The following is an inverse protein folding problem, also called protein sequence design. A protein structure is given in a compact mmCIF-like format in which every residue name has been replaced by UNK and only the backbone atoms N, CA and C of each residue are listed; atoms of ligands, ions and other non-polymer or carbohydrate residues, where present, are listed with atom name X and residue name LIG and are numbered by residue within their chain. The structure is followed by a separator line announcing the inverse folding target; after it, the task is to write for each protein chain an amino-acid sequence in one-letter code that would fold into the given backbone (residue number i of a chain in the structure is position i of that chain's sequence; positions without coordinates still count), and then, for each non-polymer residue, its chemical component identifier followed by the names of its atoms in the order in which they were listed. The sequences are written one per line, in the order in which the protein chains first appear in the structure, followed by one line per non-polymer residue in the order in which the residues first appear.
data_IF_166375438860
#
_entry.id   IF_166375438860
#
_cell.length_a   1.000
_cell.length_b   1.000
_cell.length_c   1.000
_cell.angle_alpha   90.00
_cell.angle_beta   90.00
_cell.angle_gamma   90.00
#
_symmetry.space_group_name_H-M   'P 1'
#
loop_
_entity.id
_entity.type
_entity.pdbx_description
1 polymer ?
#
# COMPACT_ATOMS: atom_id res chain seq x y z
N UNK A 1 -25.56 58.41 -7.87
CA UNK A 1 -24.24 58.33 -7.34
C UNK A 1 -24.77 57.59 -5.89
N UNK A 2 -24.46 56.20 -5.83
CA UNK A 2 -24.24 55.36 -6.14
C UNK A 2 -25.26 53.81 -5.73
N UNK A 3 -25.29 52.93 -6.83
CA UNK A 3 -25.88 51.85 -6.16
C UNK A 3 -24.80 51.07 -5.27
N UNK A 4 -24.92 50.50 -4.14
CA UNK A 4 -24.61 49.24 -3.30
C UNK A 4 -24.97 47.97 -3.75
N UNK A 5 -24.79 47.67 -4.86
CA UNK A 5 -24.87 46.17 -5.46
C UNK A 5 -23.45 45.82 -4.85
N UNK A 6 -23.67 44.89 -3.47
CA UNK A 6 -22.83 43.74 -3.14
C UNK A 6 -23.10 42.65 -2.64
N UNK A 7 -23.60 41.79 -3.67
CA UNK A 7 -23.33 40.56 -3.78
C UNK A 7 -23.04 39.36 -2.02
N UNK A 8 -24.34 38.71 -1.78
CA UNK A 8 -24.23 37.35 -1.11
C UNK A 8 -22.82 36.74 -1.79
N UNK A 9 -21.77 37.05 -0.97
CA UNK A 9 -20.48 35.85 -0.75
C UNK A 9 -21.40 34.34 -0.29
N UNK A 10 -21.84 33.74 -1.35
CA UNK A 10 -22.14 32.17 -1.81
C UNK A 10 -20.93 31.43 -0.62
N UNK A 11 -20.79 30.70 -0.03
CA UNK A 11 -20.52 29.50 0.56
C UNK A 11 -20.12 28.92 -0.71
N UNK A 12 -18.77 28.73 -1.09
CA UNK A 12 -17.97 27.26 -1.49
C UNK A 12 -17.03 26.85 -0.95
N UNK A 13 -17.75 25.55 -0.10
CA UNK A 13 -16.79 24.64 0.63
C UNK A 13 -16.99 23.82 -0.59
N UNK A 14 -16.12 24.08 -1.23
CA UNK A 14 -15.66 23.05 -2.45
C UNK A 14 -14.92 21.77 -2.00
N UNK A 15 -15.94 20.73 -0.80
CA UNK A 15 -15.00 19.29 -0.27
C UNK A 15 -15.43 18.66 -1.82
N UNK A 16 -14.25 18.74 -2.57
CA UNK A 16 -13.82 17.90 -3.88
C UNK A 16 -13.76 16.86 -2.60
N UNK A 17 -14.61 16.00 -2.32
CA UNK A 17 -14.71 14.90 -2.09
C UNK A 17 -14.72 13.95 -3.69
N UNK A 18 -13.91 13.48 -4.42
CA UNK A 18 -14.03 12.84 -5.73
C UNK A 18 -14.72 11.53 -5.04
N UNK A 19 -15.67 11.34 -5.02
CA UNK A 19 -16.98 9.73 -5.17
C UNK A 19 -16.10 9.10 -6.06
N UNK A 20 -15.10 8.54 -5.74
CA UNK A 20 -15.09 6.94 -6.50
C UNK A 20 -15.58 6.61 -6.59
N UNK A 21 -16.66 5.99 -7.20
CA UNK A 21 -17.43 4.53 -7.89
C UNK A 21 -16.50 3.68 -7.57
N UNK A 22 -16.69 3.00 -6.43
CA UNK A 22 -16.34 1.80 -5.94
C UNK A 22 -16.71 0.25 -6.56
N UNK A 23 -16.89 -0.51 -7.25
CA UNK A 23 -17.69 -1.41 -7.33
C UNK A 23 -17.16 -2.75 -6.43
N UNK A 24 -18.19 -3.48 -5.94
CA UNK A 24 -17.73 -4.54 -4.99
C UNK A 24 -17.99 -6.15 -6.18
N UNK A 25 -16.77 -6.79 -6.29
CA UNK A 25 -16.63 -8.08 -7.05
C UNK A 25 -16.56 -8.94 -6.09
N UNK A 26 -16.24 -10.54 -6.28
CA UNK A 26 -15.68 -11.51 -5.57
C UNK A 26 -14.85 -12.38 -6.64
N UNK A 27 -13.71 -13.05 -5.91
CA UNK A 27 -12.97 -13.53 -7.24
C UNK A 27 -13.67 -14.95 -6.83
N UNK A 28 -13.00 -16.05 -7.88
CA UNK A 28 -13.13 -17.36 -8.21
C UNK A 28 -12.91 -18.26 -6.80
N UNK A 29 -11.98 -17.35 -5.98
CA UNK A 29 -11.61 -17.74 -4.53
C UNK A 29 -12.33 -17.44 -3.46
N UNK A 30 -13.53 -17.16 -3.67
CA UNK A 30 -14.69 -16.55 -2.77
C UNK A 30 -13.90 -14.94 -1.56
N UNK A 31 -13.10 -14.39 -2.11
CA UNK A 31 -12.50 -13.17 -1.61
C UNK A 31 -12.90 -11.65 -2.29
N UNK A 32 -13.50 -11.11 -1.55
CA UNK A 32 -14.53 -10.14 -1.70
C UNK A 32 -13.33 -8.90 -2.31
N UNK A 33 -13.26 -8.31 -3.35
CA UNK A 33 -12.73 -6.98 -3.47
C UNK A 33 -13.44 -6.06 -4.15
N UNK A 34 -12.72 -4.95 -4.49
CA UNK A 34 -13.09 -3.36 -4.62
C UNK A 34 -12.44 -3.17 -5.71
N UNK A 35 -13.27 -2.33 -6.88
CA UNK A 35 -12.66 -1.81 -7.98
C UNK A 35 -12.95 -0.56 -8.41
N UNK A 36 -12.16 0.31 -8.79
CA UNK A 36 -12.14 1.77 -9.20
C UNK A 36 -13.05 1.89 -10.49
N UNK A 37 -13.74 2.46 -10.97
CA UNK A 37 -13.93 2.43 -12.33
C UNK A 37 -13.36 3.70 -12.85
N UNK A 38 -12.88 2.81 -14.61
CA UNK A 38 -11.99 4.24 -14.84
C UNK A 38 -10.20 3.84 -14.87
N UNK A 39 -9.48 2.94 -14.12
CA UNK A 39 -8.75 3.10 -14.20
C UNK A 39 -8.10 2.07 -14.75
N UNK A 40 -6.48 2.59 -15.52
CA UNK A 40 -6.36 1.75 -16.15
C UNK A 40 -4.99 0.44 -15.89
N UNK A 41 -4.80 0.81 -14.74
CA UNK A 41 -4.06 -0.38 -13.82
C UNK A 41 -4.43 -1.23 -13.79
N UNK A 42 -6.52 -1.26 -13.59
CA UNK A 42 -6.80 -2.72 -13.04
C UNK A 42 -6.58 -2.94 -11.63
N UNK A 43 -6.29 -1.86 -10.85
CA UNK A 43 -6.40 -1.94 -9.02
C UNK A 43 -7.88 -3.13 -8.80
N UNK A 44 -7.12 -4.12 -8.00
CA UNK A 44 -8.27 -4.80 -7.59
C UNK A 44 -7.81 -4.51 -5.68
N UNK A 45 -8.74 -4.52 -4.92
CA UNK A 45 -8.30 -3.81 -3.66
C UNK A 45 -8.80 -4.57 -2.65
N UNK A 46 -8.63 -5.31 -2.11
CA UNK A 46 -9.20 -6.06 -1.30
C UNK A 46 -9.06 -5.63 0.12
N UNK A 47 -9.96 -6.03 1.16
CA UNK A 47 -9.97 -6.04 2.79
C UNK A 47 -10.07 -7.39 3.12
N UNK A 48 -8.79 -7.81 3.85
CA UNK A 48 -8.79 -9.30 4.95
C UNK A 48 -9.28 -8.86 5.82
N UNK A 49 -10.04 -10.22 6.94
CA UNK A 49 -10.96 -10.14 7.93
C UNK A 49 -9.87 -9.75 9.13
N UNK A 50 -8.39 -9.90 8.65
CA UNK A 50 -7.79 -9.12 10.28
C UNK A 50 -7.82 -7.97 9.69
N UNK A 51 -8.28 -6.97 9.01
CA UNK A 51 -8.38 -5.87 8.35
C UNK A 51 -6.96 -5.05 7.57
N UNK A 52 -6.12 -6.28 6.93
CA UNK A 52 -4.98 -5.57 6.13
C UNK A 52 -5.76 -5.51 5.01
N UNK A 53 -5.37 -4.14 4.37
CA UNK A 53 -5.64 -3.75 3.39
C UNK A 53 -4.56 -4.21 1.68
N UNK A 54 -4.63 -4.91 0.94
CA UNK A 54 -4.24 -5.95 -0.16
C UNK A 54 -4.86 -4.79 -0.99
N UNK A 55 -3.51 -4.31 -1.97
CA UNK A 55 -3.59 -3.20 -3.21
C UNK A 55 -2.89 -4.47 -4.51
N UNK A 56 -3.80 -4.95 -5.26
CA UNK A 56 -3.36 -5.73 -6.61
C UNK A 56 -3.62 -5.30 -7.96
N UNK A 57 -2.03 -4.87 -8.79
CA UNK A 57 -2.17 -4.47 -10.10
C UNK A 57 -1.62 -5.40 -10.41
N UNK A 58 -2.35 -5.23 -11.78
CA UNK A 58 -1.70 -6.56 -12.77
C UNK A 58 -0.82 -5.62 -13.73
N UNK A 59 0.67 -5.48 -13.89
CA UNK A 59 0.87 -5.22 -15.22
C UNK A 59 1.63 -5.97 -15.92
N UNK A 60 1.12 -6.30 -17.19
CA UNK A 60 2.04 -7.33 -18.50
C UNK A 60 2.66 -6.47 -18.91
N UNK A 61 4.02 -5.39 -18.83
CA UNK A 61 4.23 -4.55 -19.75
C UNK A 61 6.22 -5.04 -19.40
N UNK A 62 6.46 -5.49 -18.01
CA UNK A 62 7.59 -6.68 -18.24
C UNK A 62 7.52 -7.55 -16.68
N UNK A 63 7.69 -9.21 -17.20
CA UNK A 63 7.49 -10.23 -16.40
C UNK A 63 8.37 -9.91 -14.71
N UNK A 64 7.72 -9.10 -14.33
CA UNK A 64 8.48 -8.30 -13.15
C UNK A 64 7.26 -8.80 -11.93
N UNK A 65 7.49 -9.18 -10.52
CA UNK A 65 6.71 -8.97 -9.60
C UNK A 65 7.47 -7.90 -8.34
N UNK A 66 6.84 -7.19 -7.66
CA UNK A 66 7.03 -6.70 -6.89
C UNK A 66 5.86 -6.48 -5.79
N UNK A 67 6.25 -6.21 -4.85
CA UNK A 67 5.48 -6.33 -3.45
C UNK A 67 6.50 -6.33 -2.23
N UNK A 68 5.22 -5.03 -1.58
CA UNK A 68 6.04 -3.81 -0.34
C UNK A 68 4.53 -4.19 0.64
N UNK A 69 5.11 -3.87 1.94
CA UNK A 69 4.69 -4.07 2.78
C UNK A 69 4.84 -2.96 3.42
N UNK A 70 3.70 -2.20 3.64
CA UNK A 70 3.97 -1.03 4.46
C UNK A 70 2.88 -1.31 5.74
N UNK A 71 4.16 -0.70 6.68
CA UNK A 71 3.49 -0.59 8.22
C UNK A 71 4.09 1.07 9.01
N UNK A 72 2.12 1.33 9.32
CA UNK A 72 2.47 2.54 10.07
C UNK A 72 2.66 2.55 11.29
N UNK A 73 3.92 2.43 11.16
CA UNK A 73 5.32 2.49 12.52
C UNK A 73 6.23 2.84 12.42
N UNK A 74 7.48 3.57 12.92
CA UNK A 74 8.48 4.31 12.54
C UNK A 74 8.89 4.91 14.05
N UNK A 75 9.88 5.59 14.04
CA UNK A 75 10.72 6.75 15.21
C UNK A 75 9.96 7.40 15.93
N UNK A 76 9.24 7.35 14.96
CA UNK A 76 8.37 8.74 15.50
C UNK A 76 6.84 8.28 16.65
N UNK A 77 7.62 6.98 16.88
CA UNK A 77 6.86 5.84 17.86
C UNK A 77 7.82 5.01 18.85
N UNK A 78 8.96 5.64 18.38
CA UNK A 78 9.84 5.24 19.35
C UNK A 78 9.88 6.00 20.70
N UNK A 79 10.13 5.36 21.73
CA UNK A 79 9.88 5.73 23.16
C UNK A 79 11.27 7.21 23.26
N UNK A 80 11.63 8.04 24.22
CA UNK A 80 12.15 8.67 24.40
C UNK A 80 13.71 8.06 25.09
N UNK A 81 13.54 7.02 25.89
CA UNK A 81 14.53 6.34 26.69
C UNK A 81 15.28 5.39 25.73
N UNK A 82 14.75 5.12 24.27
CA UNK A 82 15.23 4.08 23.49
C UNK A 82 15.16 4.89 21.95
N UNK A 83 15.88 5.96 21.62
CA UNK A 83 15.50 6.32 20.07
C UNK A 83 16.12 5.09 18.83
N UNK A 84 15.55 5.05 18.26
CA UNK A 84 16.33 4.08 16.77
C UNK A 84 15.86 2.56 16.79
N UNK A 85 14.84 2.64 17.64
CA UNK A 85 13.95 0.73 17.22
C UNK A 85 13.62 0.34 16.52
N UNK A 86 12.74 1.51 15.39
CA UNK A 86 12.11 1.34 14.54
C UNK A 86 13.41 0.99 13.33
N UNK A 87 14.55 1.48 13.26
CA UNK A 87 15.43 1.17 11.93
C UNK A 87 16.28 0.40 12.51
N UNK A 88 16.56 -0.24 14.17
CA UNK A 88 17.20 -1.40 14.64
C UNK A 88 16.30 -3.19 14.05
N UNK A 89 15.26 -2.56 14.06
CA UNK A 89 13.95 -3.24 14.06
C UNK A 89 14.04 -3.75 12.15
N UNK A 90 14.04 -3.05 11.23
CA UNK A 90 14.37 -3.38 9.90
C UNK A 90 15.37 -4.48 9.48
N UNK A 91 16.94 -3.93 10.31
CA UNK A 91 17.81 -4.43 9.78
C UNK A 91 17.82 -6.12 10.58
N UNK A 92 16.64 -5.81 11.92
CA UNK A 92 16.21 -7.58 11.78
C UNK A 92 15.31 -8.45 10.98
N UNK A 93 14.73 -7.58 10.39
CA UNK A 93 14.27 -8.04 9.61
C UNK A 93 14.59 -8.63 8.76
N UNK A 94 15.72 -8.21 8.08
CA UNK A 94 16.26 -9.00 6.79
C UNK A 94 17.75 -9.90 7.16
N UNK A 95 17.50 -9.88 8.72
CA UNK A 95 18.59 -11.32 9.21
C UNK A 95 17.98 -12.66 9.07
N UNK A 96 16.72 -13.06 8.98
CA UNK A 96 16.11 -14.04 9.01
C UNK A 96 15.13 -14.11 9.86
N UNK A 97 14.07 -15.01 9.14
CA UNK A 97 13.21 -15.46 9.82
C UNK A 97 13.33 -16.99 10.74
N UNK A 98 12.57 -17.78 11.86
CA UNK A 98 12.40 -18.71 12.21
C UNK A 98 12.25 -20.11 11.22
N UNK A 99 11.51 -19.43 10.26
CA UNK A 99 11.61 -20.47 8.75
C UNK A 99 12.71 -20.14 8.12
N UNK A 100 13.46 -19.13 7.79
CA UNK A 100 14.14 -18.88 6.72
C UNK A 100 15.46 -18.11 7.29
N UNK A 101 16.31 -18.68 7.67
CA UNK A 101 17.59 -18.01 7.89
C UNK A 101 18.58 -17.69 7.38
N UNK A 102 19.30 -16.91 7.76
CA UNK A 102 20.25 -16.04 6.43
C UNK A 102 21.27 -17.08 5.80
N UNK A 103 21.40 -18.30 6.14
CA UNK A 103 22.20 -19.62 5.47
C UNK A 103 21.65 -20.03 4.48
N UNK A 104 20.57 -19.82 4.35
CA UNK A 104 19.35 -20.96 3.63
C UNK A 104 19.17 -19.71 2.53
N UNK A 105 19.25 -18.02 2.55
CA UNK A 105 19.08 -17.13 1.76
C UNK A 105 20.33 -16.95 0.76
N UNK A 106 21.19 -17.00 1.67
CA UNK A 106 22.67 -16.87 0.72
C UNK A 106 22.76 -17.62 -0.12
N UNK A 107 22.45 -19.25 0.03
CA UNK A 107 22.11 -20.77 -0.78
C UNK A 107 21.17 -20.39 -1.93
N UNK A 108 20.04 -19.96 -1.83
CA UNK A 108 18.80 -19.49 -2.70
C UNK A 108 19.19 -18.42 -3.64
N UNK A 109 20.18 -17.55 -3.49
CA UNK A 109 21.24 -16.51 -4.08
C UNK A 109 22.13 -17.06 -5.07
N UNK A 110 22.70 -17.74 -4.62
CA UNK A 110 23.78 -18.38 -5.49
C UNK A 110 23.01 -19.60 -6.64
N UNK A 111 21.78 -19.97 -6.22
CA UNK A 111 21.44 -20.96 -7.27
C UNK A 111 20.80 -20.10 -8.32
N UNK A 112 20.66 -19.22 -8.31
CA UNK A 112 20.13 -17.95 -9.86
C UNK A 112 21.46 -17.37 -10.44
N UNK A 113 22.38 -17.80 -9.88
CA UNK A 113 23.41 -17.13 -11.27
C UNK A 113 24.46 -18.33 -11.63
N UNK A 114 23.99 -19.60 -11.73
CA UNK A 114 24.31 -20.93 -12.51
C UNK A 114 24.00 -20.77 -13.72
N UNK A 115 22.91 -20.28 -13.72
CA UNK A 115 21.92 -21.35 -15.65
C UNK A 115 21.80 -19.59 -16.17
N UNK A 116 22.90 -19.04 -16.27
CA UNK A 116 22.90 -18.13 -17.33
C UNK A 116 24.27 -17.66 -17.79
#
# INVERSE_FOLDING_TARGET
MIFFFITALASCKTNSSSEVKTVQNTDSTGFKYETVNNDPTGLRLYTLDNGLKVYLSKNTEEPKIQTYIAVRAGSNYDPKESTGLAHYLEHMLFKGTHKIWYCRLGERKGIFKKDL
#
